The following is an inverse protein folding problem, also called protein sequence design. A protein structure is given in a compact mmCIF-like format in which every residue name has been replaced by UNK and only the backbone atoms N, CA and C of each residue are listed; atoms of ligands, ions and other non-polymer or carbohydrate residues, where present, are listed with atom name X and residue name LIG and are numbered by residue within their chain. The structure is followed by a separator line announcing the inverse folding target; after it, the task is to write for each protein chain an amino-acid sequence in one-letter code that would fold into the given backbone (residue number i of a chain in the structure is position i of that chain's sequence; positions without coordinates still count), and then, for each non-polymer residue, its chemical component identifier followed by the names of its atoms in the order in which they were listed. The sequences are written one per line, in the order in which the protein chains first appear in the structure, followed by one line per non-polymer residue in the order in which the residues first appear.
data_IF_280420414043
#
_entry.id   IF_280420414043
#
_cell.length_a   1.000
_cell.length_b   1.000
_cell.length_c   1.000
_cell.angle_alpha   90.00
_cell.angle_beta   90.00
_cell.angle_gamma   90.00
#
_symmetry.space_group_name_H-M   'P 1'
#
loop_
_entity.id
_entity.type
_entity.pdbx_description
1 polymer ?
#
# COMPACT_ATOMS: atom_id res chain seq x y z
N UNK A 1 -13.42 -8.02 -23.73
CA UNK A 1 -12.73 -6.69 -23.61
C UNK A 1 -12.49 -6.30 -24.73
N UNK A 2 -12.67 -5.30 -26.01
CA UNK A 2 -12.34 -4.78 -27.26
C UNK A 2 -11.09 -3.93 -26.49
N UNK A 3 -10.06 -4.39 -27.20
CA UNK A 3 -8.56 -3.91 -26.26
C UNK A 3 -8.26 -2.62 -26.57
N UNK A 4 -9.10 -1.71 -26.98
CA UNK A 4 -8.51 -0.26 -27.72
C UNK A 4 -9.84 1.13 -26.80
N UNK A 5 -10.85 0.03 -26.18
CA UNK A 5 -11.63 1.13 -25.95
C UNK A 5 -11.98 1.04 -24.54
N UNK A 6 -12.13 2.17 -23.57
CA UNK A 6 -12.79 2.90 -22.48
C UNK A 6 -13.90 1.94 -22.07
N UNK A 7 -14.73 2.10 -21.11
CA UNK A 7 -15.78 1.61 -20.10
C UNK A 7 -16.61 2.86 -20.69
N UNK A 8 -16.27 4.45 -20.55
CA UNK A 8 -17.02 5.19 -20.71
C UNK A 8 -17.07 5.38 -22.41
N UNK A 9 -15.67 4.89 -23.16
CA UNK A 9 -16.47 5.20 -24.75
C UNK A 9 -17.76 3.92 -25.11
N UNK A 10 -17.27 2.47 -24.56
CA UNK A 10 -18.34 1.56 -24.49
C UNK A 10 -19.25 2.34 -24.03
N UNK A 11 -19.96 2.87 -23.11
CA UNK A 11 -20.82 2.95 -22.34
C UNK A 11 -21.96 3.93 -23.57
N UNK A 12 -20.90 5.23 -23.86
CA UNK A 12 -20.99 6.11 -25.21
C UNK A 12 -21.65 5.26 -26.57
N UNK A 13 -21.09 4.43 -26.93
CA UNK A 13 -21.65 3.56 -28.01
C UNK A 13 -22.84 2.66 -27.74
N UNK A 14 -22.60 2.00 -26.48
CA UNK A 14 -23.84 0.95 -26.20
C UNK A 14 -25.36 1.66 -25.56
N UNK A 15 -25.31 2.69 -24.85
CA UNK A 15 -26.27 3.28 -23.88
C UNK A 15 -26.10 4.87 -24.44
N UNK A 16 -26.33 5.51 -25.52
CA UNK A 16 -26.35 6.53 -25.85
C UNK A 16 -26.78 7.70 -25.47
N UNK A 17 -28.12 6.95 -23.95
CA UNK A 17 -29.38 8.07 -23.82
C UNK A 17 -28.45 8.34 -22.43
N UNK A 18 -27.41 7.25 -22.08
CA UNK A 18 -26.96 7.65 -20.69
C UNK A 18 -25.95 9.01 -20.61
N UNK A 19 -26.54 9.70 -19.80
CA UNK A 19 -25.46 11.07 -19.46
C UNK A 19 -24.53 10.51 -18.21
N UNK A 20 -23.09 10.00 -18.44
CA UNK A 20 -22.64 10.05 -17.22
C UNK A 20 -21.92 10.97 -16.53
N UNK A 21 -21.84 11.56 -15.39
CA UNK A 21 -20.51 12.81 -14.87
C UNK A 21 -19.95 12.33 -13.98
N UNK A 22 -18.49 12.42 -14.38
CA UNK A 22 -17.71 11.59 -13.51
C UNK A 22 -17.14 12.88 -12.50
N UNK A 23 -17.60 12.50 -11.31
CA UNK A 23 -17.55 13.50 -10.14
C UNK A 23 -16.34 12.50 -9.51
N UNK A 24 -14.79 13.00 -9.47
CA UNK A 24 -13.31 12.80 -8.77
C UNK A 24 -13.71 12.77 -7.07
N UNK A 25 -13.09 12.12 -6.28
CA UNK A 25 -13.32 12.51 -4.71
C UNK A 25 -12.10 11.68 -3.85
N UNK A 26 -11.90 12.42 -3.06
CA UNK A 26 -9.92 11.93 -2.85
C UNK A 26 -10.11 10.63 -1.55
N UNK A 27 -11.11 9.87 -1.90
CA UNK A 27 -11.37 8.46 -0.62
C UNK A 27 -12.70 7.87 -0.87
N UNK A 28 -12.33 6.83 -0.43
CA UNK A 28 -13.67 5.48 -0.72
C UNK A 28 -14.86 6.20 0.59
N UNK A 29 -14.18 6.99 1.78
CA UNK A 29 -15.04 7.28 2.59
C UNK A 29 -16.40 8.64 1.50
N UNK A 30 -15.54 9.46 0.81
CA UNK A 30 -15.97 10.33 0.66
C UNK A 30 -17.13 9.84 -0.55
N UNK A 31 -16.73 8.95 -1.26
CA UNK A 31 -17.51 8.63 -2.25
C UNK A 31 -18.98 8.24 -1.77
N UNK A 32 -18.90 7.08 -0.74
CA UNK A 32 -20.00 6.29 0.12
C UNK A 32 -21.10 7.75 0.67
N UNK A 33 -20.14 8.94 0.98
CA UNK A 33 -21.10 9.90 1.99
C UNK A 33 -21.67 10.58 0.61
N UNK A 34 -21.46 10.69 -0.46
CA UNK A 34 -22.04 11.01 -1.60
C UNK A 34 -22.96 10.53 -2.20
N UNK A 35 -23.15 9.13 -2.14
CA UNK A 35 -24.29 8.47 -2.21
C UNK A 35 -25.34 8.70 -0.96
N UNK A 36 -24.45 8.48 0.10
CA UNK A 36 -25.54 8.66 1.50
C UNK A 36 -26.56 10.05 1.25
N UNK A 37 -25.53 10.84 0.79
CA UNK A 37 -26.89 12.22 0.98
C UNK A 37 -27.21 12.72 -0.62
N UNK A 38 -27.48 11.75 -1.27
CA UNK A 38 -28.14 11.33 -2.97
C UNK A 38 -27.69 12.46 -3.47
N UNK A 39 -26.16 13.05 -3.49
CA UNK A 39 -25.81 13.92 -4.13
C UNK A 39 -25.34 13.11 -5.53
N UNK A 40 -24.84 11.92 -5.69
CA UNK A 40 -24.67 11.13 -6.45
C UNK A 40 -25.82 9.68 -6.66
N UNK A 41 -25.48 8.98 -7.88
CA UNK A 41 -26.70 7.93 -8.59
C UNK A 41 -25.80 6.42 -7.83
N UNK A 42 -24.69 6.55 -7.90
CA UNK A 42 -23.41 5.03 -7.50
C UNK A 42 -22.13 6.18 -7.34
N UNK A 43 -21.21 5.12 -6.57
CA UNK A 43 -19.78 5.55 -6.80
C UNK A 43 -19.16 4.26 -6.85
N UNK A 44 -18.05 4.36 -7.76
CA UNK A 44 -16.85 3.00 -7.83
C UNK A 44 -15.97 3.81 -6.90
N UNK A 45 -15.59 2.61 -5.91
CA UNK A 45 -14.86 2.84 -4.76
C UNK A 45 -13.47 1.36 -4.54
N UNK A 46 -12.53 2.04 -4.64
CA UNK A 46 -11.98 0.51 -3.49
C UNK A 46 -12.45 -0.20 -1.81
N UNK A 47 -13.30 -0.85 -1.73
CA UNK A 47 -13.81 -0.87 -0.38
C UNK A 47 -12.80 -2.59 0.18
N UNK A 48 -11.82 -1.82 0.75
CA UNK A 48 -10.92 -3.03 1.66
C UNK A 48 -11.56 -3.06 2.86
N UNK A 49 -11.58 -4.62 3.51
CA UNK A 49 -12.15 -4.76 5.00
C UNK A 49 -13.73 -4.50 4.97
N UNK A 50 -14.41 -3.80 6.22
CA UNK A 50 -15.27 -3.66 6.73
C UNK A 50 -16.25 -2.83 5.62
N UNK A 51 -17.44 -3.48 5.51
CA UNK A 51 -18.56 -2.65 4.13
C UNK A 51 -19.85 -2.42 5.09
N UNK A 52 -19.80 -0.67 4.31
CA UNK A 52 -21.10 -0.16 5.08
C UNK A 52 -22.42 -0.81 4.77
N UNK A 53 -23.15 -0.99 6.26
CA UNK A 53 -24.34 -1.76 5.52
C UNK A 53 -25.90 -1.49 5.44
N UNK A 54 -25.56 0.18 4.91
CA UNK A 54 -26.38 1.39 4.79
C UNK A 54 -26.45 1.95 3.35
N UNK A 55 -25.35 1.25 2.55
CA UNK A 55 -25.30 1.54 0.95
C UNK A 55 -25.17 -0.21 0.75
N UNK A 56 -26.17 -0.15 -1.03
CA UNK A 56 -25.80 -1.57 -1.35
C UNK A 56 -24.39 -1.49 -2.49
N UNK A 57 -24.27 -2.82 -2.20
CA UNK A 57 -22.16 -3.16 -2.70
C UNK A 57 -22.56 -3.71 -3.80
N UNK A 58 -22.00 -3.59 -4.96
CA UNK A 58 -22.10 -4.75 -5.94
C UNK A 58 -20.53 -4.52 -6.22
N UNK A 59 -20.44 -5.98 -6.19
CA UNK A 59 -18.43 -6.08 -6.39
C UNK A 59 -18.18 -6.03 -8.40
N UNK A 60 -17.95 -5.31 -9.18
CA UNK A 60 -17.39 -4.77 -10.24
C UNK A 60 -16.24 -5.30 -10.74
N UNK A 61 -15.35 -5.32 -10.09
CA UNK A 61 -13.89 -5.57 -10.68
C UNK A 61 -12.59 -6.69 -9.52
N UNK A 62 -12.01 -7.05 -9.72
CA UNK A 62 -10.75 -7.08 -8.49
C UNK A 62 -9.43 -6.57 -8.67
N UNK A 63 -8.76 -5.78 -7.49
CA UNK A 63 -7.56 -5.59 -8.21
C UNK A 63 -6.39 -6.00 -7.55
N UNK A 64 -5.44 -6.36 -7.80
CA UNK A 64 -4.00 -6.62 -6.77
C UNK A 64 -3.20 -5.76 -6.32
N UNK A 65 -2.65 -6.00 -4.69
CA UNK A 65 -1.21 -5.11 -4.20
C UNK A 65 -0.35 -6.00 -4.86
N UNK A 66 0.19 -5.04 -5.56
CA UNK A 66 2.10 -5.35 -6.42
C UNK A 66 2.96 -4.98 -5.54
N UNK A 67 3.79 -5.85 -4.81
CA UNK A 67 4.99 -5.47 -4.54
C UNK A 67 5.97 -5.21 -5.54
N UNK A 68 6.97 -4.13 -5.70
CA UNK A 68 8.26 -4.13 -6.61
C UNK A 68 9.12 -3.16 -6.03
N UNK A 69 10.30 -3.82 -7.02
CA UNK A 69 11.68 -2.80 -6.49
C UNK A 69 12.13 -2.83 -8.00
N UNK A 70 13.09 -1.66 -8.23
CA UNK A 70 13.84 -1.25 -9.26
C UNK A 70 14.39 -2.63 -10.10
N UNK A 71 14.12 -2.29 -11.22
CA UNK A 71 14.76 -2.94 -12.60
C UNK A 71 15.41 -2.58 -13.55
N UNK A 72 16.73 -3.16 -14.40
CA UNK A 72 17.23 -2.84 -15.18
C UNK A 72 17.91 -3.97 -16.06
N UNK A 73 17.73 -3.79 -17.38
CA UNK A 73 17.72 -4.48 -18.31
C UNK A 73 19.40 -5.16 -18.44
N UNK A 74 20.29 -4.32 -18.09
CA UNK A 74 21.65 -4.05 -17.88
C UNK A 74 22.23 -4.77 -16.94
N UNK A 75 21.49 -4.64 -15.64
CA UNK A 75 21.76 -4.92 -14.35
C UNK A 75 21.16 -5.98 -14.02
N UNK A 76 20.60 -6.85 -14.90
CA UNK A 76 19.62 -7.92 -14.38
C UNK A 76 20.20 -9.03 -13.87
N UNK A 77 21.45 -9.59 -13.76
CA UNK A 77 22.29 -10.42 -12.97
C UNK A 77 22.69 -9.91 -11.67
N UNK A 78 22.85 -8.48 -11.38
CA UNK A 78 23.21 -7.90 -10.29
C UNK A 78 21.89 -7.13 -9.31
N UNK A 79 20.62 -7.36 -10.23
CA UNK A 79 19.29 -6.42 -9.31
C UNK A 79 18.97 -6.95 -8.68
N UNK A 80 18.27 -7.02 -7.65
CA UNK A 80 17.51 -7.60 -6.22
C UNK A 80 16.59 -8.79 -7.11
N UNK A 81 15.80 -8.46 -7.73
CA UNK A 81 14.81 -9.94 -8.88
C UNK A 81 15.96 -10.92 -9.05
N UNK A 82 17.41 -10.67 -9.04
CA UNK A 82 17.86 -12.11 -9.56
C UNK A 82 18.10 -12.63 -8.21
N UNK A 83 18.48 -11.84 -7.15
CA UNK A 83 19.11 -12.22 -5.56
C UNK A 83 17.74 -12.51 -5.21
N UNK A 84 16.62 -12.43 -4.67
CA UNK A 84 15.81 -12.74 -4.66
C UNK A 84 14.36 -13.65 -5.01
N UNK A 85 15.40 -14.28 -6.55
CA UNK A 85 14.50 -15.08 -7.62
C UNK A 85 12.88 -14.56 -7.92
N UNK A 86 12.98 -13.30 -7.92
CA UNK A 86 11.85 -12.93 -7.92
C UNK A 86 10.85 -12.85 -7.25
N UNK A 87 11.17 -13.09 -5.91
CA UNK A 87 10.32 -13.45 -4.85
C UNK A 87 10.44 -13.13 -3.23
N UNK A 88 9.27 -12.71 -2.70
CA UNK A 88 9.72 -12.07 -1.31
C UNK A 88 8.26 -12.61 -0.45
N UNK A 89 8.51 -13.42 0.89
CA UNK A 89 7.78 -14.00 1.60
C UNK A 89 6.91 -12.80 2.45
N UNK A 90 5.63 -13.33 3.08
CA UNK A 90 5.08 -12.05 3.76
C UNK A 90 5.67 -12.18 4.83
N UNK A 91 6.57 -12.76 5.43
CA UNK A 91 7.28 -12.29 6.77
C UNK A 91 8.48 -11.32 6.46
N UNK A 92 9.16 -12.19 5.18
CA UNK A 92 10.31 -11.03 4.90
C UNK A 92 10.05 -9.46 4.59
N UNK A 93 8.50 -9.44 3.84
CA UNK A 93 8.01 -7.94 3.55
C UNK A 93 7.50 -7.21 4.52
N UNK A 94 6.77 -7.88 5.60
CA UNK A 94 6.34 -7.69 6.80
C UNK A 94 7.37 -7.43 7.98
N UNK A 95 9.00 -7.81 7.75
CA UNK A 95 10.64 -7.22 8.38
C UNK A 95 10.58 -6.20 7.81
N UNK A 96 10.52 -6.08 6.58
CA UNK A 96 10.91 -4.90 5.95
C UNK A 96 9.99 -3.52 6.09
N UNK A 97 8.70 -3.65 6.19
CA UNK A 97 7.90 -2.40 6.17
C UNK A 97 7.79 -2.20 7.97
N UNK A 98 8.21 -3.11 8.82
CA UNK A 98 8.25 -2.59 10.38
C UNK A 98 9.87 -2.24 10.66
N UNK A 99 10.71 -2.11 9.74
CA UNK A 99 11.85 -1.83 9.74
C UNK A 99 12.83 -3.15 11.03
N UNK A 100 12.46 -4.38 10.98
CA UNK A 100 13.40 -5.19 11.35
C UNK A 100 14.38 -5.65 9.86
N UNK A 101 14.21 -5.32 9.26
CA UNK A 101 15.17 -5.31 7.40
C UNK A 101 15.39 -4.24 7.15
N UNK A 102 16.94 -3.77 7.76
CA UNK A 102 17.37 -2.49 6.66
C UNK A 102 18.56 -2.33 5.74
N UNK A 103 18.53 -3.97 5.54
CA UNK A 103 19.69 -4.13 4.33
C UNK A 103 19.14 -5.56 3.94
N UNK A 104 19.71 -5.59 2.73
CA UNK A 104 19.00 -6.71 1.48
C UNK A 104 19.89 -7.80 1.53
N UNK A 105 20.91 -7.76 2.19
CA UNK A 105 22.07 -9.18 2.42
C UNK A 105 21.07 -10.15 3.99
N UNK A 106 20.52 -9.29 4.44
CA UNK A 106 19.27 -10.23 5.23
C UNK A 106 18.64 -11.44 4.49
N UNK A 107 18.52 -11.06 3.28
CA UNK A 107 17.15 -11.95 2.40
C UNK A 107 18.20 -12.24 1.46
N UNK A 108 19.67 -12.34 1.37
CA UNK A 108 19.73 -13.06 0.11
C UNK A 108 20.34 -12.06 -0.77
N UNK A 109 20.02 -11.05 -0.55
CA UNK A 109 20.86 -9.86 -1.50
C UNK A 109 21.83 -8.91 -1.69
N UNK A 110 22.29 -8.30 -1.85
CA UNK A 110 23.44 -7.58 -2.21
C UNK A 110 23.60 -6.55 -1.17
N UNK A 111 24.86 -6.43 -0.77
CA UNK A 111 24.73 -5.35 0.49
C UNK A 111 24.42 -3.98 -0.06
N UNK A 112 22.63 -3.82 0.22
CA UNK A 112 22.13 -2.08 -0.24
C UNK A 112 21.27 -1.99 0.95
N UNK A 113 21.61 -0.67 1.61
CA UNK A 113 20.25 -0.44 2.17
C UNK A 113 19.05 -0.30 1.92
N UNK A 114 18.02 -0.86 2.75
CA UNK A 114 17.25 -0.85 2.00
C UNK A 114 16.54 0.56 2.41
N UNK A 115 15.64 0.96 1.10
CA UNK A 115 14.76 2.09 1.47
C UNK A 115 13.19 2.19 1.11
N UNK A 116 12.48 2.47 1.87
CA UNK A 116 11.18 2.12 1.78
C UNK A 116 10.24 3.14 1.26
N UNK A 117 8.62 2.75 0.46
CA UNK A 117 7.86 3.80 -0.26
C UNK A 117 6.67 2.66 0.31
N UNK A 118 5.53 4.13 0.38
CA UNK A 118 4.02 3.84 0.63
C UNK A 118 3.33 4.84 0.03
N UNK A 119 2.29 4.27 -0.48
CA UNK A 119 1.04 4.98 -1.75
C UNK A 119 0.60 6.08 -0.37
N UNK A 120 0.23 6.81 -1.41
CA UNK A 120 -0.63 7.69 -0.54
C UNK A 120 -2.03 7.52 -0.39
N UNK A 121 -2.42 6.32 -1.07
CA UNK A 121 -4.18 5.54 -0.90
C UNK A 121 -4.04 5.26 0.40
N UNK A 122 -4.94 5.60 1.29
CA UNK A 122 -4.75 5.03 3.03
C UNK A 122 -5.61 3.40 2.58
N UNK A 123 -6.83 3.42 1.17
CA UNK A 123 -7.31 2.08 0.95
C UNK A 123 -5.77 0.96 0.88
N UNK A 124 -5.05 1.35 0.07
CA UNK A 124 -3.89 0.70 0.05
C UNK A 124 -3.02 0.43 0.95
N UNK A 125 -2.94 1.02 2.15
CA UNK A 125 -2.24 0.73 3.17
C UNK A 125 -3.10 -0.33 4.27
N UNK A 126 -4.45 0.22 3.95
CA UNK A 126 -5.36 -0.76 4.80
C UNK A 126 -5.58 -2.40 4.51
N UNK A 127 -5.14 -1.83 2.81
CA UNK A 127 -4.94 -3.99 2.42
C UNK A 127 -3.48 -4.09 2.65
N UNK A 128 -2.60 -3.36 2.96
CA UNK A 128 -1.11 -3.93 3.52
C UNK A 128 -1.29 -4.54 4.41
N UNK A 129 -1.79 -3.62 5.34
CA UNK A 129 -2.22 -3.97 6.86
C UNK A 129 -2.34 -5.35 6.77
N UNK A 130 -3.95 -6.03 6.45
CA UNK A 130 -4.75 -6.94 6.73
C UNK A 130 -3.92 -7.85 6.07
N UNK A 131 -3.32 -7.62 4.64
CA UNK A 131 -3.03 -8.73 3.95
C UNK A 131 -1.26 -9.27 3.96
N UNK A 132 -0.53 -8.61 4.37
CA UNK A 132 0.80 -8.45 5.02
C UNK A 132 1.39 -8.55 6.35
N UNK A 133 0.85 -7.24 6.87
CA UNK A 133 0.98 -7.16 8.75
C UNK A 133 0.48 -8.50 9.12
N UNK A 134 -0.82 -8.30 9.09
CA UNK A 134 -2.26 -9.45 9.70
C UNK A 134 -1.88 -9.82 11.16
N UNK A 135 -1.01 -9.23 12.02
CA UNK A 135 -1.29 -9.05 13.26
C UNK A 135 -1.32 -7.67 14.05
N UNK A 136 -2.31 -7.56 14.70
CA UNK A 136 -2.01 -6.11 15.31
C UNK A 136 -0.62 -5.34 16.16
N UNK A 137 -0.19 -6.20 16.60
CA UNK A 137 1.64 -5.66 17.30
C UNK A 137 2.34 -5.65 15.84
N UNK A 138 2.35 -6.27 14.62
CA UNK A 138 3.23 -5.66 13.14
C UNK A 138 2.30 -4.03 12.88
N UNK A 139 0.82 -4.40 12.95
CA UNK A 139 0.32 -2.96 12.24
C UNK A 139 0.57 -2.13 12.97
N UNK A 140 0.84 -1.94 14.41
CA UNK A 140 0.89 -0.83 15.35
C UNK A 140 2.53 -0.49 15.01
N UNK A 141 3.61 -1.59 14.99
CA UNK A 141 4.92 -1.08 14.73
C UNK A 141 4.72 -0.61 13.31
N UNK A 142 4.47 -1.33 12.10
CA UNK A 142 4.44 -0.42 11.03
C UNK A 142 3.87 1.15 11.09
N UNK A 143 2.57 1.18 11.96
CA UNK A 143 1.88 2.08 12.08
C UNK A 143 3.12 3.90 12.92
N UNK A 144 3.53 3.25 13.97
CA UNK A 144 4.37 3.63 14.54
C UNK A 144 5.82 3.92 13.45
N UNK A 145 6.58 3.00 13.04
CA UNK A 145 7.49 3.32 11.81
C UNK A 145 7.08 4.71 10.77
N UNK A 146 6.22 4.51 10.31
CA UNK A 146 5.61 5.53 9.69
C UNK A 146 4.84 6.43 9.46
N UNK A 147 4.49 7.11 10.85
CA UNK A 147 4.02 8.11 12.03
C UNK A 147 2.47 8.09 11.08
N UNK A 148 2.10 6.75 10.73
CA UNK A 148 0.31 6.99 10.60
C UNK A 148 -0.47 7.00 11.40
N UNK A 149 -0.51 7.54 12.94
CA UNK A 149 -1.38 7.17 13.90
C UNK A 149 -2.40 7.90 13.29
N UNK A 150 -2.56 8.21 12.41
CA UNK A 150 -4.07 8.86 11.61
C UNK A 150 -4.66 8.53 11.01
N UNK A 151 -4.31 7.11 10.34
CA UNK A 151 -5.12 6.53 9.50
C UNK A 151 -6.52 5.63 10.03
N UNK A 152 -7.61 5.61 9.69
CA UNK A 152 -8.87 4.80 10.01
C UNK A 152 -8.44 3.63 9.88
N UNK A 153 -7.88 2.77 11.24
CA UNK A 153 -7.92 0.93 11.60
C UNK A 153 -9.32 0.49 10.95
N UNK A 154 -9.34 -0.27 9.84
CA UNK A 154 -10.59 -1.37 9.56
C UNK A 154 -10.46 -2.35 11.52
N UNK A 155 -11.41 -2.05 11.83
CA UNK A 155 -11.75 -3.06 13.04
C UNK A 155 -11.26 -4.19 12.41
N UNK A 156 -10.30 -4.57 12.66
CA UNK A 156 -10.08 -6.18 12.90
C UNK A 156 -9.72 -7.00 13.93
N UNK A 157 -11.20 -6.79 14.68
CA UNK A 157 -12.06 -7.54 15.77
C UNK A 157 -12.93 -7.10 16.45
N UNK A 158 -14.00 -7.24 16.14
CA UNK A 158 -15.21 -7.34 17.39
C UNK A 158 -14.77 -8.84 18.35
N UNK A 159 -14.17 -8.40 19.26
CA UNK A 159 -13.67 -9.56 19.58
C UNK A 159 -12.37 -8.75 21.17
N UNK A 160 -12.82 -7.74 21.40
CA UNK A 160 -12.59 -6.52 22.44
C UNK A 160 -13.52 -6.02 22.89
N UNK A 161 -14.67 -6.58 22.86
CA UNK A 161 -15.79 -6.25 24.13
C UNK A 161 -15.41 -6.52 25.70
N UNK A 162 -15.31 -5.15 26.23
CA UNK A 162 -14.89 -5.54 27.70
C UNK A 162 -13.66 -5.22 27.92
N UNK A 163 -12.86 -3.72 27.47
CA UNK A 163 -11.83 -3.02 28.32
C UNK A 163 -12.03 -1.86 28.05
N UNK A 164 -13.43 -0.93 29.10
CA UNK A 164 -13.06 0.07 29.65
C UNK A 164 -12.59 -0.54 31.16
N UNK A 165 -11.10 0.47 31.25
CA UNK A 165 -10.53 0.69 32.31
C UNK A 165 -9.86 1.64 32.29
N UNK A 166 -10.34 2.79 33.02
CA UNK A 166 -9.73 4.28 32.90
C UNK A 166 -8.51 3.43 34.15
N UNK A 167 -7.46 3.70 33.33
CA UNK A 167 -6.16 3.66 33.95
C UNK A 167 -5.69 4.39 34.77
N UNK A 168 -5.89 5.61 35.82
CA UNK A 168 -5.54 6.72 36.73
C UNK A 168 -4.01 6.25 37.02
N UNK A 169 -3.64 7.21 36.96
CA UNK A 169 -1.62 7.32 37.35
C UNK A 169 -1.68 6.99 37.94
N UNK A 170 -0.38 5.93 37.78
CA UNK A 170 0.79 5.73 38.81
C UNK A 170 2.00 4.72 38.07
N UNK A 171 3.44 5.94 38.24
CA UNK A 171 4.15 5.34 38.39
C UNK A 171 5.23 4.22 38.05
N UNK A 172 5.76 4.09 36.28
CA UNK A 172 6.67 2.90 36.36
C UNK A 172 7.29 3.28 35.01
N UNK A 173 7.42 4.49 34.84
CA UNK A 173 8.19 4.90 33.15
C UNK A 173 9.27 3.90 32.84
N UNK A 174 9.36 3.12 32.85
CA UNK A 174 10.58 2.64 31.51
C UNK A 174 9.93 3.03 30.48
N UNK A 175 10.19 4.22 29.93
CA UNK A 175 11.11 5.11 28.92
C UNK A 175 11.59 4.37 28.09
N UNK A 176 10.85 3.15 27.17
CA UNK A 176 12.07 3.25 26.55
C UNK A 176 12.77 4.34 25.41
N UNK A 177 13.87 4.94 26.11
CA UNK A 177 14.28 5.83 25.29
C UNK A 177 14.90 5.07 23.78
N UNK A 178 14.14 5.27 23.15
CA UNK A 178 14.51 4.64 21.60
C UNK A 178 15.08 6.12 21.22
N UNK A 179 16.63 5.74 21.06
CA UNK A 179 17.28 7.01 20.42
C UNK A 179 17.07 7.76 18.91
N UNK A 180 17.02 8.88 19.59
CA UNK A 180 16.66 9.88 18.47
C UNK A 180 17.50 9.64 17.08
N UNK A 181 16.30 9.34 16.28
CA UNK A 181 16.70 9.47 14.74
C UNK A 181 17.49 8.01 14.00
N UNK A 182 16.83 6.75 14.02
CA UNK A 182 16.92 6.16 12.53
C UNK A 182 15.67 6.77 11.95
N UNK A 183 15.90 7.81 11.13
CA UNK A 183 15.10 8.51 10.02
C UNK A 183 14.90 6.98 9.08
N UNK A 184 12.99 7.59 8.83
CA UNK A 184 12.76 6.42 7.40
C UNK A 184 13.53 6.90 6.68
N UNK A 185 14.26 5.95 6.10
CA UNK A 185 14.84 6.22 4.75
C UNK A 185 13.68 5.44 3.52
N UNK A 186 12.86 6.81 3.37
CA UNK A 186 11.69 6.17 2.61
C UNK A 186 10.87 7.43 2.77
N UNK A 187 9.49 6.89 2.08
CA UNK A 187 8.52 7.89 2.22
C UNK A 187 6.86 8.00 1.80
N UNK A 188 6.15 8.16 2.54
CA UNK A 188 4.78 8.28 1.73
C UNK A 188 4.24 9.08 0.52
N UNK A 189 4.58 8.56 -0.69
CA UNK A 189 4.34 9.29 -1.83
C UNK A 189 3.38 8.74 -2.74
N UNK A 190 3.06 9.60 -4.04
CA UNK A 190 2.10 8.94 -5.47
C UNK A 190 2.50 7.86 -5.89
N UNK A 191 1.96 6.89 -5.96
CA UNK A 191 2.66 5.84 -7.07
C UNK A 191 3.71 6.22 -8.47
N UNK A 192 3.18 7.11 -8.93
CA UNK A 192 4.21 7.62 -10.30
C UNK A 192 5.25 8.21 -9.61
N UNK A 193 5.53 9.20 -8.60
CA UNK A 193 6.69 9.89 -7.67
C UNK A 193 7.34 8.61 -7.23
N UNK A 194 6.71 7.26 -6.69
CA UNK A 194 7.38 6.18 -6.28
C UNK A 194 7.71 5.13 -7.31
N UNK A 195 7.34 5.43 -8.26
CA UNK A 195 8.04 4.25 -9.25
C UNK A 195 9.04 5.07 -9.88
N UNK A 196 9.02 6.18 -10.10
CA UNK A 196 10.60 7.16 -10.38
C UNK A 196 11.51 7.26 -9.33
N UNK A 197 11.28 7.85 -8.19
CA UNK A 197 12.21 7.41 -7.27
C UNK A 197 12.66 6.48 -6.86
N UNK A 198 12.16 5.14 -7.25
CA UNK A 198 12.77 3.59 -6.78
C UNK A 198 14.08 3.59 -8.29
N UNK A 199 13.85 3.89 -9.25
CA UNK A 199 14.68 4.15 -10.35
C UNK A 199 15.63 5.01 -10.32
N UNK A 200 15.68 6.28 -9.49
CA UNK A 200 16.82 7.12 -9.27
C UNK A 200 17.12 6.80 -8.15
N UNK A 201 16.75 5.76 -7.42
CA UNK A 201 17.65 5.42 -6.22
C UNK A 201 18.66 4.05 -6.66
N UNK A 202 18.36 3.48 -7.62
CA UNK A 202 18.58 2.68 -8.70
C UNK A 202 20.01 2.95 -9.16
N UNK A 203 19.50 4.17 -9.64
CA UNK A 203 20.43 4.74 -10.93
C UNK A 203 21.59 5.44 -10.17
N UNK A 204 21.57 5.79 -8.50
CA UNK A 204 22.42 6.85 -7.78
C UNK A 204 23.96 6.22 -7.55
N UNK A 205 25.14 6.87 -7.34
CA UNK A 205 26.14 6.13 -6.84
C UNK A 205 25.83 5.65 -5.85
N UNK A 206 25.55 6.26 -5.17
CA UNK A 206 25.76 5.45 -3.67
C UNK A 206 24.37 4.33 -3.98
N UNK A 207 23.60 3.42 -4.92
CA UNK A 207 23.09 2.68 -5.08
C UNK A 207 22.07 2.07 -4.03
N UNK A 208 20.99 2.24 -3.79
CA UNK A 208 19.76 2.22 -2.73
C UNK A 208 19.08 0.76 -3.23
N UNK A 209 18.62 0.01 -2.07
CA UNK A 209 17.80 -0.91 -2.66
C UNK A 209 16.50 -0.76 -2.41
N UNK A 210 15.59 -0.23 -3.35
CA UNK A 210 14.53 0.81 -3.09
C UNK A 210 13.10 -0.31 -3.67
N UNK A 211 12.28 -0.45 -2.62
CA UNK A 211 11.00 -1.45 -2.62
C UNK A 211 9.64 -0.02 -2.11
N UNK A 212 8.38 -0.84 -3.50
CA UNK A 212 7.20 0.28 -2.77
C UNK A 212 6.60 -0.83 -3.31
N UNK A 213 5.05 -0.85 -2.66
CA UNK A 213 4.02 -0.94 -3.55
C UNK A 213 2.78 -0.81 -3.60
N UNK A 214 1.72 -0.98 -4.38
CA UNK A 214 0.73 0.16 -5.19
C UNK A 214 -0.26 -0.93 -5.77
N UNK A 215 -1.27 -0.61 -6.57
CA UNK A 215 -2.42 -1.23 -6.68
C UNK A 215 -1.52 -2.00 -8.18
N UNK A 216 -1.93 -3.21 -8.57
CA UNK A 216 -1.71 -4.03 -9.69
C UNK A 216 -1.50 -3.25 -10.73
N UNK A 217 -3.14 -2.69 -10.81
CA UNK A 217 -3.69 -2.03 -12.28
C UNK A 217 -2.60 -0.94 -12.68
N UNK A 218 -1.97 0.06 -11.54
CA UNK A 218 -1.10 1.22 -11.43
C UNK A 218 0.57 0.88 -11.86
N UNK A 219 0.80 -0.79 -11.56
CA UNK A 219 1.96 -0.77 -12.17
C UNK A 219 2.18 -1.47 -12.93
N UNK A 220 0.99 -2.46 -13.86
CA UNK A 220 0.63 -3.40 -15.10
C UNK A 220 1.70 -2.68 -16.12
N UNK A 221 2.43 -2.82 -16.60
CA UNK A 221 3.31 -2.17 -17.91
C UNK A 221 3.91 -1.50 -17.86
N UNK A 222 4.54 -1.44 -16.31
CA UNK A 222 5.63 -0.21 -16.06
C UNK A 222 6.77 -0.72 -16.83
N UNK A 223 7.52 -0.38 -17.39
CA UNK A 223 9.00 -0.42 -17.70
C UNK A 223 10.34 -0.58 -16.65
N UNK A 224 10.02 0.26 -15.70
CA UNK A 224 10.96 1.29 -14.91
C UNK A 224 11.12 0.10 -13.56
N UNK A 225 10.00 -0.83 -13.37
CA UNK A 225 9.94 -1.25 -12.01
C UNK A 225 9.57 -3.01 -12.42
N UNK A 226 10.25 -4.04 -11.20
CA UNK A 226 9.82 -5.42 -11.25
C UNK A 226 9.05 -5.52 -10.39
N UNK A 227 7.52 -6.24 -10.76
CA UNK A 227 6.67 -7.28 -9.41
C UNK A 227 7.53 -8.12 -9.16
N UNK A 228 7.53 -7.96 -7.88
CA UNK A 228 7.87 -9.37 -6.93
C UNK A 228 7.03 -10.54 -6.71
N UNK A 229 6.64 -11.93 -6.97
CA UNK A 229 6.14 -12.98 -6.34
C UNK A 229 5.93 -12.58 -5.13
N UNK A 230 4.45 -13.18 -4.03
CA UNK A 230 4.42 -13.33 -2.96
C UNK A 230 4.47 -14.58 -3.13
N UNK A 231 5.81 -15.59 -1.77
CA UNK A 231 5.92 -17.03 -1.86
C UNK A 231 5.34 -17.50 -0.29
#
# INVERSE_FOLDING_TARGET
MARDKTLEQILETEQPDLNLQLTPVPSSQAAIEQVRQDAVDFAIAPLPGNHPTDVTIDPIAYDGLAVFVAFSYIEREQGLPHHLQGQLSLTQLRQLYTGEITNWQALGGPNLRVKLYLPTQPELIQVFEQRVLQTPEAIEKFRRFWDLETLPTSNLSNSLENAETFITSSESDTFITFSEAEVIDGGVIPTLEMLQQILQDFEAEARLGSIGFASLSQVYGQCSVYPLAIA
#
